data_IF_640014179563
#
_entry.id   IF_640014179563
#
_cell.length_a   1.000
_cell.length_b   1.000
_cell.length_c   1.000
_cell.angle_alpha   90.00
_cell.angle_beta   90.00
_cell.angle_gamma   90.00
#
_symmetry.space_group_name_H-M   'P 1'
#
loop_
_entity.id
_entity.type
_entity.pdbx_description
1 polymer ?
#
# COMPACT_ATOMS: atom_id res chain seq x y z
N UNK A 1 20.70 -46.39 -5.40
CA UNK A 1 20.14 -45.73 -6.89
C UNK A 1 19.09 -46.70 -7.53
N UNK A 2 19.60 -48.08 -8.00
CA UNK A 2 18.13 -49.27 -8.20
C UNK A 2 16.65 -49.16 -7.28
N UNK A 3 16.86 -48.51 -5.90
CA UNK A 3 15.20 -49.15 -5.32
C UNK A 3 14.63 -47.69 -5.80
N UNK A 4 15.29 -46.04 -5.85
CA UNK A 4 14.45 -45.08 -6.55
C UNK A 4 13.81 -44.87 -7.57
N UNK A 5 14.80 -46.14 -8.59
CA UNK A 5 14.61 -45.91 -9.90
C UNK A 5 13.34 -46.91 -10.36
N UNK A 6 12.98 -48.26 -9.31
CA UNK A 6 12.45 -49.02 -9.07
C UNK A 6 11.01 -48.04 -8.54
N UNK A 7 10.97 -47.34 -7.70
CA UNK A 7 9.46 -46.14 -7.65
C UNK A 7 9.16 -45.77 -8.47
N UNK A 8 9.88 -44.92 -9.21
CA UNK A 8 9.80 -43.83 -10.27
C UNK A 8 9.17 -45.06 -11.33
N UNK A 9 9.17 -46.02 -11.89
CA UNK A 9 8.65 -46.80 -12.48
C UNK A 9 7.19 -47.61 -12.44
N UNK A 10 7.15 -47.61 -11.02
CA UNK A 10 6.17 -48.12 -10.47
C UNK A 10 4.97 -46.67 -10.48
N UNK A 11 5.26 -45.83 -10.38
CA UNK A 11 4.54 -44.29 -10.38
C UNK A 11 3.92 -44.36 -11.79
N UNK A 12 4.98 -44.32 -12.85
CA UNK A 12 4.82 -44.36 -13.87
C UNK A 12 3.88 -45.31 -14.91
N UNK A 13 4.00 -46.60 -14.49
CA UNK A 13 3.53 -47.67 -14.66
C UNK A 13 1.74 -47.20 -14.26
N UNK A 14 1.38 -46.81 -13.21
CA UNK A 14 0.18 -46.39 -12.23
C UNK A 14 -0.43 -45.43 -13.49
N UNK A 15 0.52 -44.38 -13.57
CA UNK A 15 -0.21 -43.34 -14.62
C UNK A 15 -0.46 -43.61 -16.30
N UNK A 16 0.22 -44.53 -16.68
CA UNK A 16 0.08 -45.13 -17.85
C UNK A 16 -1.16 -46.11 -17.85
N UNK A 17 -1.25 -46.87 -16.83
CA UNK A 17 -2.36 -47.58 -16.58
C UNK A 17 -3.58 -47.08 -16.57
N UNK A 18 -3.45 -46.09 -15.75
CA UNK A 18 -4.68 -45.13 -15.61
C UNK A 18 -5.43 -44.43 -16.75
N UNK A 19 -4.38 -43.95 -17.26
CA UNK A 19 -4.49 -43.37 -19.12
C UNK A 19 -4.95 -43.94 -20.07
N UNK A 20 -4.73 -45.06 -19.70
CA UNK A 20 -5.17 -46.55 -20.68
C UNK A 20 -6.97 -46.90 -20.30
N UNK A 21 -7.16 -46.65 -19.24
CA UNK A 21 -8.16 -47.33 -18.81
C UNK A 21 -9.09 -46.32 -19.40
N UNK A 22 -8.73 -44.64 -18.67
CA UNK A 22 -9.32 -43.39 -19.49
C UNK A 22 -9.80 -43.77 -20.71
N UNK A 23 -8.73 -43.35 -21.89
CA UNK A 23 -9.06 -43.71 -23.39
C UNK A 23 -10.09 -44.48 -23.93
N UNK A 24 -10.34 -45.93 -22.70
CA UNK A 24 -10.53 -46.80 -23.11
C UNK A 24 -12.06 -46.91 -22.46
N UNK A 25 -12.89 -45.81 -21.83
CA UNK A 25 -13.80 -44.95 -21.27
C UNK A 25 -14.14 -46.13 -19.89
N UNK A 26 -13.26 -47.02 -19.43
CA UNK A 26 -13.58 -47.90 -18.30
C UNK A 26 -13.20 -47.44 -17.14
N UNK A 27 -14.47 -46.77 -16.34
CA UNK A 27 -14.50 -46.09 -15.49
C UNK A 27 -14.05 -47.21 -14.22
N UNK A 28 -14.70 -48.35 -14.47
CA UNK A 28 -14.55 -49.24 -13.25
C UNK A 28 -12.94 -49.25 -12.69
N UNK A 29 -12.05 -49.50 -14.35
CA UNK A 29 -10.44 -49.62 -14.04
C UNK A 29 -9.86 -48.87 -13.44
N UNK A 30 -10.21 -47.25 -13.98
CA UNK A 30 -10.32 -46.22 -13.29
C UNK A 30 -10.25 -45.81 -12.08
N UNK A 31 -11.13 -46.31 -11.00
CA UNK A 31 -11.67 -45.61 -10.69
C UNK A 31 -11.23 -47.02 -9.08
N UNK A 32 -10.31 -48.19 -9.63
CA UNK A 32 -9.48 -48.77 -8.90
C UNK A 32 -7.86 -48.91 -8.81
N UNK A 33 -7.65 -47.84 -9.37
CA UNK A 33 -6.07 -47.33 -9.38
C UNK A 33 -6.48 -45.93 -8.39
N UNK A 34 -6.31 -45.98 -7.41
CA UNK A 34 -6.03 -45.42 -6.11
C UNK A 34 -4.95 -44.21 -6.16
N UNK A 35 -3.68 -44.90 -6.73
CA UNK A 35 -2.24 -44.21 -6.85
C UNK A 35 -2.39 -43.54 -7.55
N UNK A 36 -2.83 -43.97 -9.03
CA UNK A 36 -2.72 -43.12 -10.20
C UNK A 36 -3.20 -42.22 -10.00
N UNK A 37 -4.38 -42.24 -9.51
CA UNK A 37 -5.66 -40.80 -9.19
C UNK A 37 -4.87 -39.68 -8.64
N UNK A 38 -4.69 -40.31 -7.18
CA UNK A 38 -4.05 -39.34 -6.00
C UNK A 38 -2.77 -38.61 -7.21
N UNK A 39 -2.03 -39.32 -7.91
CA UNK A 39 -0.82 -38.88 -8.26
C UNK A 39 -1.30 -38.14 -9.22
N UNK A 40 -2.49 -38.01 -10.29
CA UNK A 40 -2.90 -37.12 -11.02
C UNK A 40 -3.98 -36.34 -10.43
N UNK A 41 -3.57 -35.37 -9.21
CA UNK A 41 -4.03 -34.46 -8.99
C UNK A 41 -4.23 -33.16 -9.83
N UNK A 42 -5.24 -32.83 -10.23
CA UNK A 42 -5.30 -32.22 -11.38
C UNK A 42 -5.15 -30.52 -11.19
N UNK A 43 -4.16 -30.32 -11.13
CA UNK A 43 -3.94 -28.69 -11.60
C UNK A 43 -4.04 -28.13 -12.43
N UNK A 44 -5.38 -28.01 -12.63
CA UNK A 44 -5.83 -27.41 -14.21
C UNK A 44 -7.43 -26.53 -13.98
N UNK A 45 -7.62 -26.12 -12.67
CA UNK A 45 -8.29 -25.17 -12.43
C UNK A 45 -7.53 -24.25 -11.05
N UNK A 46 -6.97 -23.03 -12.15
CA UNK A 46 -6.04 -21.87 -11.40
C UNK A 46 -7.16 -21.15 -9.98
N UNK A 47 -8.72 -21.90 -9.83
CA UNK A 47 -8.94 -21.32 -8.17
C UNK A 47 -8.80 -22.89 -7.72
N UNK A 48 -8.28 -22.67 -6.38
CA UNK A 48 -8.51 -23.13 -5.36
C UNK A 48 -10.17 -23.51 -5.28
N UNK A 49 -10.14 -25.24 -4.68
CA UNK A 49 -11.30 -25.22 -3.97
C UNK A 49 -11.90 -24.82 -2.98
N UNK A 50 -13.08 -24.40 -3.04
CA UNK A 50 -13.62 -23.31 -2.26
C UNK A 50 -13.08 -24.06 -0.41
N UNK A 51 -13.01 -25.08 0.01
CA UNK A 51 -12.67 -25.86 1.23
C UNK A 51 -11.42 -25.71 1.65
N UNK A 52 -10.71 -25.03 0.46
CA UNK A 52 -9.34 -24.64 0.79
C UNK A 52 -9.03 -22.96 1.13
N UNK A 53 -10.11 -22.04 0.48
CA UNK A 53 -10.24 -20.65 0.90
C UNK A 53 -10.61 -20.87 2.24
N UNK A 54 -9.92 -21.11 3.22
CA UNK A 54 -11.07 -20.55 4.66
C UNK A 54 -11.65 -19.65 4.94
N UNK A 55 -12.60 -19.94 5.55
CA UNK A 55 -13.78 -18.75 5.80
C UNK A 55 -13.82 -17.37 5.83
N UNK A 56 -15.02 -16.70 6.39
CA UNK A 56 -15.17 -14.85 6.38
C UNK A 56 -13.85 -14.35 6.43
N UNK A 57 -13.91 -13.43 5.17
CA UNK A 57 -12.82 -12.37 5.39
C UNK A 57 -12.65 -12.22 6.63
N UNK A 58 -11.54 -12.02 7.15
CA UNK A 58 -11.06 -11.40 8.42
C UNK A 58 -11.51 -9.73 8.78
N UNK A 59 -11.73 -9.77 9.54
CA UNK A 59 -13.18 -8.27 10.31
C UNK A 59 -12.03 -7.23 10.47
N UNK A 60 -10.61 -7.53 10.54
CA UNK A 60 -9.44 -6.26 10.91
C UNK A 60 -8.91 -6.03 9.87
N UNK A 61 -9.13 -5.33 8.80
CA UNK A 61 -8.19 -5.64 7.39
C UNK A 61 -8.17 -3.69 7.33
N UNK A 62 -7.37 -2.99 6.92
CA UNK A 62 -7.09 -1.82 6.51
C UNK A 62 -7.84 -1.14 5.36
N UNK A 63 -7.96 -1.98 4.87
CA UNK A 63 -9.06 -1.61 3.69
C UNK A 63 -10.80 -1.46 4.62
N UNK A 64 -11.25 -1.62 5.18
CA UNK A 64 -12.13 -1.62 6.24
C UNK A 64 -12.48 -0.57 6.69
N UNK A 65 -10.61 0.03 7.06
CA UNK A 65 -10.74 1.17 8.52
C UNK A 65 -11.08 2.75 7.40
N UNK A 66 -9.90 2.69 6.06
CA UNK A 66 -10.33 3.05 4.87
C UNK A 66 -11.39 3.16 4.53
N UNK A 67 -12.44 2.60 4.14
CA UNK A 67 -13.73 2.55 3.86
C UNK A 67 -14.61 3.95 4.40
N UNK A 68 -14.52 4.89 3.32
CA UNK A 68 -15.62 5.97 3.38
C UNK A 68 -14.91 6.79 3.73
N UNK A 69 -13.49 7.08 4.03
CA UNK A 69 -12.41 8.02 4.72
C UNK A 69 -12.71 9.32 3.16
N UNK A 70 -12.30 8.75 2.12
CA UNK A 70 -12.07 9.76 1.28
C UNK A 70 -13.85 10.54 0.90
N UNK A 71 -15.02 10.25 1.15
CA UNK A 71 -16.53 10.33 0.73
C UNK A 71 -16.50 11.22 2.12
N UNK A 72 -16.41 11.31 3.13
CA UNK A 72 -15.99 12.43 4.52
C UNK A 72 -14.85 13.20 3.84
N UNK A 73 -13.55 12.99 3.70
CA UNK A 73 -13.22 13.74 3.55
C UNK A 73 -13.69 14.90 2.23
N UNK A 74 -14.49 14.85 1.21
CA UNK A 74 -14.71 15.59 0.09
C UNK A 74 -16.03 16.45 0.98
N UNK A 75 -16.86 15.66 1.64
CA UNK A 75 -18.13 16.19 2.62
C UNK A 75 -17.37 17.28 2.97
N UNK A 76 -16.15 17.13 4.25
CA UNK A 76 -15.91 18.39 4.72
C UNK A 76 -15.64 19.17 4.14
N UNK A 77 -14.60 18.97 3.01
CA UNK A 77 -13.93 19.98 2.26
C UNK A 77 -15.20 20.88 1.38
N UNK A 78 -15.94 20.80 0.99
CA UNK A 78 -17.55 20.76 0.41
C UNK A 78 -18.33 21.43 1.48
N UNK A 79 -18.64 21.35 2.76
CA UNK A 79 -18.89 22.42 4.00
C UNK A 79 -17.80 23.28 4.02
N UNK A 80 -16.82 23.59 4.33
CA UNK A 80 -15.90 24.28 3.82
C UNK A 80 -15.67 25.15 2.99
N UNK A 81 -16.04 25.00 1.81
CA UNK A 81 -16.14 25.93 0.46
C UNK A 81 -17.32 26.49 0.74
N UNK A 82 -18.58 26.08 1.26
CA UNK A 82 -20.08 26.35 1.44
C UNK A 82 -20.37 27.72 2.53
N UNK A 83 -19.01 27.47 3.58
CA UNK A 83 -19.19 28.10 4.67
C UNK A 83 -18.48 29.57 3.98
N UNK A 84 -17.67 29.49 2.69
CA UNK A 84 -16.46 30.24 2.58
C UNK A 84 -17.22 31.39 1.34
N UNK A 85 -18.12 30.83 1.06
CA UNK A 85 -19.18 31.24 0.08
C UNK A 85 -20.55 31.76 0.67
N UNK A 86 -20.71 32.41 2.23
CA UNK A 86 -21.76 32.63 2.82
C UNK A 86 -21.71 34.49 2.46
N UNK A 87 -22.60 34.99 1.24
CA UNK A 87 -22.76 35.78 1.39
C UNK A 87 -23.25 37.14 1.99
N UNK A 88 -23.82 36.53 3.06
CA UNK A 88 -24.42 36.95 4.01
C UNK A 88 -23.71 37.49 5.43
N UNK A 89 -22.80 37.15 5.30
CA UNK A 89 -21.79 37.20 6.38
C UNK A 89 -20.43 37.97 5.92
N UNK A 90 -20.32 38.33 4.43
CA UNK A 90 -19.40 39.41 4.67
C UNK A 90 -20.09 40.83 4.44
N UNK A 91 -19.19 41.41 5.40
CA UNK A 91 -19.47 43.15 5.55
C UNK A 91 -19.77 43.51 4.05
N UNK A 92 -19.78 44.72 3.90
CA UNK A 92 -19.97 45.44 2.63
C UNK A 92 -17.86 45.74 2.28
N UNK A 93 -17.56 45.56 1.42
CA UNK A 93 -16.02 46.34 1.33
C UNK A 93 -15.97 47.78 1.99
N UNK A 94 -15.05 47.33 2.95
CA UNK A 94 -14.76 49.07 3.76
C UNK A 94 -13.10 48.77 3.08
N UNK A 95 -12.14 50.47 3.26
CA UNK A 95 -10.98 50.28 2.38
C UNK A 95 -9.66 49.96 4.09
N UNK A 96 -10.37 50.16 4.75
CA UNK A 96 -8.98 49.83 5.60
C UNK A 96 -8.96 48.21 6.26
N UNK A 97 -10.53 47.77 6.65
CA UNK A 97 -10.36 45.96 6.87
C UNK A 97 -9.61 45.11 5.20
N UNK A 98 -9.94 45.26 4.20
CA UNK A 98 -9.82 44.53 3.17
C UNK A 98 -8.27 44.41 2.86
N UNK A 99 -7.52 45.66 3.35
CA UNK A 99 -5.51 45.90 3.03
C UNK A 99 -5.18 44.90 4.10
N UNK A 100 -6.01 44.40 5.26
CA UNK A 100 -5.13 43.72 6.02
C UNK A 100 -4.96 41.95 6.08
N UNK A 101 -6.20 42.30 4.84
CA UNK A 101 -6.66 40.60 4.48
C UNK A 101 -5.71 40.51 3.06
N UNK A 102 -5.79 41.09 2.44
CA UNK A 102 -5.19 41.07 0.85
C UNK A 102 -3.41 40.97 1.09
N UNK A 103 -3.01 41.85 2.10
CA UNK A 103 -2.01 41.89 3.00
C UNK A 103 -1.47 40.34 3.23
N UNK A 104 -2.46 40.17 3.89
CA UNK A 104 -1.69 38.83 4.48
C UNK A 104 -1.70 37.49 3.90
N UNK A 105 -3.08 37.46 2.60
CA UNK A 105 -2.58 36.54 1.65
C UNK A 105 -1.16 36.95 0.60
N UNK A 106 -0.84 37.99 0.60
CA UNK A 106 0.30 37.97 -0.22
C UNK A 106 1.35 37.52 0.83
N UNK A 107 1.30 37.94 2.02
CA UNK A 107 2.63 37.38 3.46
C UNK A 107 2.63 35.82 3.15
N UNK A 108 1.54 34.91 3.01
CA UNK A 108 1.25 34.13 3.05
C UNK A 108 2.43 33.05 1.73
N UNK A 109 2.38 33.59 0.77
CA UNK A 109 3.29 33.46 -0.44
C UNK A 109 4.85 33.67 -0.26
N UNK A 110 4.96 34.50 0.74
CA UNK A 110 6.29 34.58 0.81
C UNK A 110 6.69 33.77 2.35
N UNK A 111 5.91 33.31 3.48
CA UNK A 111 6.28 32.65 4.21
C UNK A 111 7.25 31.60 4.00
N UNK A 112 7.05 30.42 3.04
CA UNK A 112 7.80 29.53 3.02
C UNK A 112 9.48 29.91 2.51
N UNK A 113 9.40 30.67 2.00
CA UNK A 113 10.80 31.60 0.84
C UNK A 113 11.22 32.18 2.59
N UNK A 114 10.70 32.41 3.49
CA UNK A 114 10.84 33.24 4.68
C UNK A 114 11.66 32.16 5.62
N UNK A 115 11.07 31.32 5.50
CA UNK A 115 11.09 30.23 6.73
C UNK A 115 12.69 29.36 6.30
N UNK A 116 12.51 29.15 4.81
CA UNK A 116 13.81 28.56 3.89
C UNK A 116 14.92 29.54 4.40
N UNK A 117 14.87 31.51 4.48
CA UNK A 117 15.98 31.55 4.66
C UNK A 117 16.24 31.57 6.12
N UNK A 118 15.51 31.63 7.05
CA UNK A 118 15.82 31.56 8.36
C UNK A 118 16.58 30.39 8.96
N UNK A 119 16.27 29.36 8.39
CA UNK A 119 16.79 27.84 8.33
C UNK A 119 18.13 28.03 8.19
N UNK A 120 18.62 28.74 6.69
CA UNK A 120 19.92 28.63 5.68
C UNK A 120 20.76 29.82 7.08
N UNK A 121 20.34 30.91 7.34
CA UNK A 121 21.26 31.54 8.73
C UNK A 121 21.34 30.83 9.95
N UNK A 122 20.17 30.32 10.47
CA UNK A 122 20.58 29.71 11.91
C UNK A 122 21.49 28.58 11.65
N UNK A 123 21.67 27.71 10.34
CA UNK A 123 22.60 27.00 9.96
C UNK A 123 24.01 27.28 10.64
N UNK A 124 24.14 28.70 9.46
CA UNK A 124 25.16 29.14 9.18
C UNK A 124 25.90 29.66 10.61
N UNK A 125 24.93 30.16 11.10
CA UNK A 125 25.09 30.87 12.38
C UNK A 125 25.48 30.00 13.65
N UNK A 126 25.00 28.29 13.54
CA UNK A 126 25.60 27.31 14.42
C UNK A 126 26.46 27.07 13.66
N UNK A 127 27.25 27.19 12.67
CA UNK A 127 28.13 26.48 12.00
C UNK A 127 29.37 27.64 12.32
N UNK A 128 29.37 28.75 11.88
CA UNK A 128 30.09 30.04 12.60
C UNK A 128 30.37 29.72 13.54
N UNK A 129 29.47 29.35 14.84
CA UNK A 129 30.04 29.63 16.27
C UNK A 129 30.95 28.01 16.69
N UNK A 130 30.96 26.79 15.93
CA UNK A 130 31.32 25.92 15.96
C UNK A 130 33.17 25.80 15.62
N UNK A 131 32.80 26.75 14.52
CA UNK A 131 34.20 27.13 13.47
C UNK A 131 35.50 28.19 14.66
N UNK A 132 34.52 28.94 15.54
CA UNK A 132 35.31 29.90 16.01
C UNK A 132 35.45 29.38 17.52
N UNK A 133 34.74 28.32 17.53
CA UNK A 133 35.06 27.63 19.32
C UNK A 133 36.18 26.66 19.06
N UNK A 134 36.13 26.17 17.54
CA UNK A 134 37.39 25.22 16.81
C UNK A 134 38.75 25.90 16.85
N UNK A 135 38.66 27.01 16.34
CA UNK A 135 39.95 28.05 15.54
C UNK A 135 40.39 28.47 17.36
N UNK A 136 39.77 28.89 18.45
CA UNK A 136 40.22 29.03 19.52
C UNK A 136 41.10 28.03 20.14
N UNK A 137 40.18 26.53 20.02
CA UNK A 137 40.86 25.28 20.52
C UNK A 137 42.14 24.87 20.08
N UNK A 138 42.24 24.92 18.76
CA UNK A 138 43.88 24.92 17.45
C UNK A 138 44.52 25.98 18.23
N UNK A 139 44.47 26.99 18.59
CA UNK A 139 45.87 28.16 19.14
C UNK A 139 46.07 27.96 20.60
N UNK A 140 45.13 27.11 20.89
CA UNK A 140 45.81 26.78 22.23
C UNK A 140 46.42 25.90 22.66
N UNK A 141 46.83 24.50 21.51
CA UNK A 141 47.33 23.78 21.59
C UNK A 141 49.14 23.98 20.66
#
# INVERSE_FOLDING_TARGET
MERAAAVRRARIEALRSLRLAEEAGDTESASQNVFGQAVKQSYRTSEPPASALGGAPPADTVEADVDGLQARAIAEDKARETEELDLTNIAPRRPNWDLRRDWEARQQLLVPKTQSALHTLLVQRVGARESDAADVLANEA
#
